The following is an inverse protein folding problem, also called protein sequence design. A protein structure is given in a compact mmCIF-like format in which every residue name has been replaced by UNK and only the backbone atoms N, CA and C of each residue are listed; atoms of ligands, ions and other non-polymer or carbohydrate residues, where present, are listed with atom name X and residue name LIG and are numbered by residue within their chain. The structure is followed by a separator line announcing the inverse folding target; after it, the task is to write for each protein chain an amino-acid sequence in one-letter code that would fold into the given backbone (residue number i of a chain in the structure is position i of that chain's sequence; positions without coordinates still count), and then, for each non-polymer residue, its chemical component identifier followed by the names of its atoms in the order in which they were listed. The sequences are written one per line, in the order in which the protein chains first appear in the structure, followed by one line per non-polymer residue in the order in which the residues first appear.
data_IF_486782889136
#
_entry.id   IF_486782889136
#
_cell.length_a   1.000
_cell.length_b   1.000
_cell.length_c   1.000
_cell.angle_alpha   90.00
_cell.angle_beta   90.00
_cell.angle_gamma   90.00
#
_symmetry.space_group_name_H-M   'P 1'
#
loop_
_entity.id
_entity.type
_entity.pdbx_description
1 polymer ?
#
# COMPACT_ATOMS: atom_id res chain seq x y z
N UNK A 1 1.76 34.96 -21.09
CA UNK A 1 2.57 33.91 -20.62
C UNK A 1 1.81 34.25 -18.96
N UNK A 2 1.12 33.25 -19.05
CA UNK A 2 0.52 33.38 -17.48
C UNK A 2 1.76 33.83 -16.48
N UNK A 3 1.62 34.93 -15.95
CA UNK A 3 2.63 34.88 -14.72
C UNK A 3 2.02 35.02 -13.92
N UNK A 4 2.09 33.41 -13.40
CA UNK A 4 1.66 33.14 -11.91
C UNK A 4 1.98 33.75 -10.81
N UNK A 5 2.22 34.06 -9.68
CA UNK A 5 2.99 34.87 -8.83
C UNK A 5 2.95 34.08 -7.77
N UNK A 6 4.50 33.96 -6.82
CA UNK A 6 4.67 33.38 -5.88
C UNK A 6 3.49 32.88 -4.99
N UNK A 7 2.98 33.81 -5.00
CA UNK A 7 1.58 33.99 -3.99
C UNK A 7 0.51 33.01 -3.66
N UNK A 8 -0.01 33.28 -5.89
CA UNK A 8 -1.01 31.78 -6.02
C UNK A 8 -0.14 30.57 -6.77
N UNK A 9 1.09 29.99 -6.32
CA UNK A 9 1.73 28.92 -6.40
C UNK A 9 1.79 28.58 -5.39
N UNK A 10 2.09 29.31 -3.94
CA UNK A 10 2.09 28.50 -3.05
C UNK A 10 0.79 28.30 -2.58
N UNK A 11 0.01 28.66 -2.75
CA UNK A 11 -1.54 28.74 -2.16
C UNK A 11 -2.39 27.42 -3.02
N UNK A 12 -1.66 27.34 -4.78
CA UNK A 12 -2.32 26.35 -5.52
C UNK A 12 -1.38 25.01 -4.46
N UNK A 13 -0.59 24.82 -4.66
CA UNK A 13 0.51 23.97 -3.48
C UNK A 13 -0.07 23.53 -2.29
N UNK A 14 -0.26 24.17 -1.34
CA UNK A 14 -1.75 24.22 -0.19
C UNK A 14 -2.73 23.35 -0.08
N UNK A 15 -3.39 23.69 -1.49
CA UNK A 15 -4.45 23.09 -2.04
C UNK A 15 -4.02 21.61 -2.39
N UNK A 16 -2.75 21.43 -2.38
CA UNK A 16 -2.82 19.83 -3.28
C UNK A 16 -2.16 18.95 -2.08
N UNK A 17 -1.73 19.69 -1.16
CA UNK A 17 -1.27 18.89 -0.07
C UNK A 17 -2.40 18.09 0.44
N UNK A 18 -2.52 17.00 0.74
CA UNK A 18 -2.66 15.61 1.09
C UNK A 18 -2.19 14.86 2.40
N UNK A 19 -2.60 14.82 3.10
CA UNK A 19 -2.06 13.51 4.16
C UNK A 19 -1.65 11.91 3.54
N UNK A 20 -0.20 12.21 3.80
CA UNK A 20 0.25 10.23 2.65
C UNK A 20 0.57 10.30 1.40
N UNK A 21 -0.19 11.75 1.01
CA UNK A 21 0.41 12.02 -0.70
C UNK A 21 1.32 12.42 -1.10
N UNK A 22 3.15 12.37 -1.62
CA UNK A 22 4.28 12.73 -1.88
C UNK A 22 3.27 14.16 -3.30
N UNK A 23 4.35 15.14 -3.40
CA UNK A 23 3.88 16.14 -4.13
C UNK A 23 5.62 16.51 -4.42
N UNK A 24 5.53 16.20 -5.89
CA UNK A 24 6.51 17.16 -6.83
C UNK A 24 6.51 17.90 -7.65
N UNK A 25 6.93 19.52 -7.24
CA UNK A 25 6.74 20.27 -8.11
C UNK A 25 7.39 20.13 -9.65
N UNK A 26 7.10 20.21 -10.74
CA UNK A 26 7.61 20.44 -11.70
C UNK A 26 7.14 21.52 -12.52
N UNK A 27 8.38 22.14 -12.77
CA UNK A 27 8.73 23.45 -13.80
C UNK A 27 9.24 23.03 -15.14
N UNK A 28 8.24 23.23 -15.83
CA UNK A 28 8.51 23.13 -17.48
C UNK A 28 8.83 23.79 -18.21
N UNK A 29 9.35 24.29 -19.33
CA UNK A 29 9.84 24.36 -20.39
C UNK A 29 10.69 25.35 -20.57
N UNK A 30 12.04 25.00 -19.54
CA UNK A 30 13.55 25.58 -19.53
C UNK A 30 13.90 26.38 -20.13
N UNK A 31 13.75 25.74 -21.98
CA UNK A 31 14.07 26.16 -22.80
C UNK A 31 13.48 27.55 -23.54
N UNK A 32 12.76 28.09 -23.06
CA UNK A 32 12.37 29.77 -22.85
C UNK A 32 13.30 30.83 -22.80
N UNK A 33 14.19 30.29 -21.83
CA UNK A 33 15.07 31.26 -21.47
C UNK A 33 14.87 32.26 -20.07
N UNK A 34 13.30 31.90 -19.87
CA UNK A 34 12.71 32.52 -18.90
C UNK A 34 13.48 32.67 -17.52
N UNK A 35 14.37 33.74 -17.07
CA UNK A 35 15.32 33.75 -14.98
C UNK A 35 14.30 34.06 -14.31
N UNK A 36 13.14 33.39 -14.10
CA UNK A 36 12.59 33.09 -13.11
C UNK A 36 12.68 31.75 -12.50
N UNK A 37 13.91 31.45 -11.86
CA UNK A 37 14.37 30.06 -10.90
C UNK A 37 13.21 30.34 -9.70
N UNK A 38 11.92 30.06 -9.87
CA UNK A 38 11.24 29.88 -8.79
C UNK A 38 11.49 29.50 -7.76
N UNK A 39 12.32 30.48 -6.87
CA UNK A 39 12.78 29.35 -6.02
C UNK A 39 11.73 28.98 -4.74
N UNK A 40 11.25 27.90 -5.13
CA UNK A 40 10.32 27.52 -3.99
C UNK A 40 11.21 26.61 -2.97
N UNK A 41 11.87 27.15 -2.24
CA UNK A 41 12.39 26.91 -0.74
C UNK A 41 11.74 26.59 0.11
N UNK A 42 10.84 25.96 0.32
CA UNK A 42 9.95 25.55 0.55
C UNK A 42 10.23 23.84 1.05
N UNK A 43 11.03 23.58 2.70
CA UNK A 43 11.28 22.25 2.78
C UNK A 43 10.66 21.39 2.78
N UNK A 44 9.30 21.43 2.33
CA UNK A 44 8.41 20.80 2.49
C UNK A 44 7.98 19.75 1.18
N UNK A 45 8.45 20.50 -0.37
CA UNK A 45 7.97 19.75 -1.54
C UNK A 45 9.08 20.19 -2.16
N UNK A 46 9.69 18.60 -2.89
CA UNK A 46 10.13 18.56 -4.01
C UNK A 46 10.64 19.14 -4.90
N UNK A 47 11.27 19.98 -5.87
CA UNK A 47 10.98 21.12 -7.07
C UNK A 47 12.07 20.55 -7.80
N UNK A 48 11.77 20.50 -9.17
CA UNK A 48 12.40 20.10 -10.59
C UNK A 48 12.02 20.63 -11.83
N UNK A 49 13.22 21.68 -12.35
CA UNK A 49 12.73 21.77 -13.96
C UNK A 49 13.47 21.16 -14.68
N UNK A 50 12.43 21.07 -15.97
CA UNK A 50 12.86 20.30 -16.45
C UNK A 50 12.54 21.13 -18.23
N UNK A 51 13.20 20.81 -19.25
CA UNK A 51 12.90 20.79 -20.52
C UNK A 51 12.21 19.60 -21.28
N UNK A 52 10.91 19.40 -21.09
CA UNK A 52 9.95 18.25 -21.86
C UNK A 52 10.45 18.26 -23.72
N UNK A 53 10.43 19.68 -23.86
CA UNK A 53 10.97 19.50 -25.43
C UNK A 53 11.98 18.72 -26.05
N UNK A 54 12.75 19.33 -25.53
CA UNK A 54 14.40 19.19 -25.53
C UNK A 54 15.42 17.88 -24.48
N UNK A 55 13.85 17.38 -23.89
CA UNK A 55 14.31 15.97 -23.14
C UNK A 55 15.32 16.55 -22.23
N UNK A 56 15.07 17.56 -21.89
CA UNK A 56 16.19 17.89 -20.55
C UNK A 56 16.16 17.30 -19.12
N UNK A 57 16.68 17.13 -18.58
CA UNK A 57 16.64 16.85 -16.81
C UNK A 57 14.99 15.69 -17.08
N UNK A 58 14.76 15.26 -17.73
CA UNK A 58 13.93 13.94 -17.79
C UNK A 58 14.44 12.79 -16.65
N UNK A 59 14.84 12.17 -17.10
CA UNK A 59 15.76 11.27 -16.23
C UNK A 59 15.90 11.56 -14.79
N UNK A 60 16.40 12.57 -14.18
CA UNK A 60 16.52 13.35 -12.72
C UNK A 60 14.78 13.00 -12.52
N UNK A 61 13.97 13.69 -13.74
CA UNK A 61 12.25 13.90 -13.06
C UNK A 61 12.08 12.48 -12.63
N UNK A 62 12.13 11.21 -13.66
CA UNK A 62 12.31 9.88 -13.20
C UNK A 62 12.32 9.58 -11.94
N UNK A 63 13.92 9.40 -12.09
CA UNK A 63 14.53 9.36 -10.67
C UNK A 63 13.72 9.56 -9.57
N UNK A 64 13.39 11.14 -9.12
CA UNK A 64 12.88 11.99 -8.33
C UNK A 64 10.99 10.74 -7.89
N UNK A 65 10.54 11.09 -9.28
CA UNK A 65 9.34 10.14 -9.03
C UNK A 65 9.12 8.61 -8.50
N UNK A 66 10.64 8.16 -8.77
CA UNK A 66 10.57 6.71 -7.96
C UNK A 66 10.90 6.88 -6.84
N UNK A 67 12.04 7.71 -6.23
CA UNK A 67 12.36 7.39 -5.17
C UNK A 67 11.21 8.64 -4.35
N UNK A 68 10.42 9.04 -4.64
CA UNK A 68 9.30 9.50 -3.97
C UNK A 68 8.14 8.84 -3.35
N UNK A 69 8.16 8.10 -4.58
CA UNK A 69 7.00 6.64 -4.39
C UNK A 69 7.36 5.68 -3.90
N UNK A 70 8.26 5.24 -4.05
CA UNK A 70 8.54 3.86 -3.42
C UNK A 70 9.25 4.21 -2.18
N UNK A 71 10.35 5.00 -1.53
CA UNK A 71 10.92 5.04 -0.76
C UNK A 71 10.37 4.31 0.56
N UNK A 72 10.76 3.52 1.43
CA UNK A 72 10.32 2.83 2.60
C UNK A 72 8.97 1.99 2.52
N UNK A 73 8.86 1.60 1.20
CA UNK A 73 7.56 0.81 0.73
C UNK A 73 8.15 -0.93 0.12
N UNK A 74 9.05 -0.96 -0.15
CA UNK A 74 10.00 -2.26 -0.97
C UNK A 74 11.36 -2.44 -0.24
N UNK A 75 11.46 -3.42 0.38
CA UNK A 75 12.80 -3.22 1.59
C UNK A 75 13.40 -4.93 -0.07
N UNK A 76 12.54 -4.67 -0.97
CA UNK A 76 13.08 -6.37 -1.89
C UNK A 76 12.73 -7.48 -1.09
N UNK A 77 12.50 -7.90 0.04
CA UNK A 77 11.92 -9.33 1.00
C UNK A 77 10.70 -8.97 0.75
N UNK A 78 9.71 -8.31 0.67
CA UNK A 78 7.89 -8.32 0.57
C UNK A 78 7.95 -9.82 -0.49
N UNK A 79 6.59 -10.13 0.09
CA UNK A 79 5.69 -10.95 -0.93
C UNK A 79 4.39 -9.62 -1.31
N UNK A 80 4.84 -9.60 -3.10
CA UNK A 80 3.58 -8.76 -3.69
C UNK A 80 2.48 -9.27 -3.87
N UNK A 81 1.25 -9.14 -3.37
CA UNK A 81 0.36 -9.53 -3.37
C UNK A 81 -0.76 -9.07 -4.63
N UNK A 82 -0.59 -9.29 -6.05
CA UNK A 82 -0.92 -8.39 -7.05
C UNK A 82 -2.24 -9.32 -7.58
N UNK A 83 -2.75 -9.73 -7.09
CA UNK A 83 -3.90 -10.49 -7.53
C UNK A 83 -5.53 -10.20 -5.88
N UNK A 84 -6.17 -9.34 -6.53
CA UNK A 84 -7.05 -8.69 -5.61
C UNK A 84 -8.32 -9.57 -5.03
N UNK A 85 -8.65 -10.91 -5.43
CA UNK A 85 -8.76 -11.91 -4.84
C UNK A 85 -8.10 -12.77 -3.71
N UNK A 86 -6.95 -13.10 -4.48
CA UNK A 86 -5.86 -13.18 -2.58
C UNK A 86 -5.81 -12.56 -1.73
N UNK A 87 -5.97 -11.11 -2.11
CA UNK A 87 -5.73 -9.96 -0.89
C UNK A 87 -7.15 -10.23 -0.34
N UNK A 88 -8.48 -10.57 -0.96
CA UNK A 88 -9.61 -10.67 -0.61
C UNK A 88 -9.86 -12.03 0.96
N UNK A 89 -9.22 -13.32 -0.06
CA UNK A 89 -8.74 -14.36 1.01
C UNK A 89 -7.69 -13.84 2.10
N UNK A 90 -6.89 -13.22 1.97
CA UNK A 90 -5.93 -13.49 3.16
C UNK A 90 -7.09 -12.06 4.15
N UNK A 91 -7.53 -11.41 3.76
CA UNK A 91 -8.24 -10.55 4.45
C UNK A 91 -9.26 -11.19 5.19
N UNK A 92 -10.10 -11.92 4.94
CA UNK A 92 -10.79 -12.79 6.11
C UNK A 92 -10.26 -13.92 6.05
N UNK A 93 -9.08 -14.41 6.01
CA UNK A 93 -8.58 -15.50 6.71
C UNK A 93 -7.80 -14.54 8.02
N UNK A 94 -7.43 -13.67 8.14
CA UNK A 94 -6.92 -12.52 9.39
C UNK A 94 -8.00 -11.89 10.08
N UNK A 95 -9.24 -11.47 9.10
CA UNK A 95 -10.42 -11.33 10.43
C UNK A 95 -11.18 -12.74 11.21
N UNK A 96 -10.68 -13.80 10.53
CA UNK A 96 -11.35 -15.36 11.23
C UNK A 96 -9.90 -15.42 12.20
N UNK A 97 -9.23 -15.48 12.09
CA UNK A 97 -8.10 -15.08 13.29
C UNK A 97 -8.02 -14.65 14.21
N UNK A 98 -8.63 -13.29 13.81
CA UNK A 98 -8.64 -12.06 15.34
C UNK A 98 -10.13 -12.55 15.99
N UNK A 99 -11.10 -13.52 15.14
CA UNK A 99 -11.81 -13.73 16.19
C UNK A 99 -11.46 -15.14 17.12
N UNK A 100 -11.15 -15.91 16.38
CA UNK A 100 -9.65 -16.93 17.26
C UNK A 100 -8.64 -16.48 18.49
N UNK A 101 -8.69 -15.14 18.31
CA UNK A 101 -7.58 -14.39 19.43
C UNK A 101 -8.64 -14.14 20.40
N UNK A 102 -9.54 -13.10 19.75
CA UNK A 102 -10.40 -12.92 20.86
C UNK A 102 -11.48 -14.14 21.41
N UNK A 103 -11.60 -14.66 21.37
CA UNK A 103 -12.23 -16.62 21.64
C UNK A 103 -11.44 -17.04 22.94
N UNK A 104 -10.03 -16.94 22.74
CA UNK A 104 -9.10 -17.41 23.58
C UNK A 104 -9.10 -16.50 24.83
N UNK A 105 -9.05 -15.51 24.49
CA UNK A 105 -8.70 -13.99 25.63
C UNK A 105 -10.22 -14.12 26.42
N UNK A 106 -11.35 -14.42 25.82
CA UNK A 106 -12.71 -14.09 26.61
C UNK A 106 -13.57 -15.81 26.65
N UNK A 107 -14.60 -16.04 27.45
CA UNK A 107 -15.09 -16.89 27.69
C UNK A 107 -15.90 -17.53 26.62
N UNK A 108 -15.58 -17.73 25.46
CA UNK A 108 -15.94 -18.56 24.76
C UNK A 108 -15.76 -19.78 24.36
N UNK A 109 -16.94 -20.88 24.02
CA UNK A 109 -16.61 -22.55 24.05
C UNK A 109 -15.64 -23.12 23.00
N UNK A 110 -14.85 -23.78 23.27
CA UNK A 110 -14.04 -24.65 22.17
C UNK A 110 -14.66 -25.13 20.87
N UNK A 111 -15.79 -24.87 20.33
CA UNK A 111 -16.18 -25.41 19.39
C UNK A 111 -16.70 -24.17 18.18
N UNK A 112 -16.88 -22.88 18.98
CA UNK A 112 -17.02 -21.63 18.46
C UNK A 112 -15.28 -21.20 17.59
N UNK A 113 -14.29 -21.20 18.45
CA UNK A 113 -12.83 -21.52 18.11
C UNK A 113 -12.48 -22.19 16.98
N UNK A 114 -13.20 -23.82 17.17
CA UNK A 114 -13.11 -24.62 15.91
C UNK A 114 -13.41 -23.93 14.68
N UNK A 115 -14.35 -23.60 14.71
CA UNK A 115 -15.42 -22.65 13.32
C UNK A 115 -14.56 -21.92 12.96
N UNK A 116 -14.36 -20.86 13.64
CA UNK A 116 -13.20 -20.04 13.30
C UNK A 116 -12.33 -19.86 12.38
N UNK A 117 -11.47 -21.28 12.72
CA UNK A 117 -9.37 -21.98 12.41
C UNK A 117 -10.53 -22.53 11.07
N UNK A 118 -11.66 -22.98 11.24
CA UNK A 118 -11.60 -24.03 9.82
C UNK A 118 -12.36 -22.91 8.71
N UNK A 119 -12.69 -21.54 9.45
CA UNK A 119 -12.90 -20.59 8.12
C UNK A 119 -11.60 -19.70 7.89
N UNK A 120 -10.61 -19.85 8.53
CA UNK A 120 -9.70 -19.02 8.31
C UNK A 120 -8.77 -19.93 7.44
N UNK A 121 -8.85 -21.10 7.58
CA UNK A 121 -8.37 -22.42 6.95
C UNK A 121 -8.82 -22.37 5.62
N UNK A 122 -9.99 -22.37 5.54
CA UNK A 122 -10.81 -22.50 4.24
C UNK A 122 -10.39 -21.09 2.89
N UNK A 123 -10.68 -19.79 3.76
CA UNK A 123 -10.19 -19.13 2.77
C UNK A 123 -8.58 -19.09 2.29
N UNK A 124 -7.93 -19.45 3.17
CA UNK A 124 -6.42 -19.51 2.77
C UNK A 124 -6.09 -20.80 2.04
N UNK A 125 -6.97 -21.85 1.82
CA UNK A 125 -7.41 -22.67 0.86
C UNK A 125 -7.96 -22.30 -0.46
N UNK A 126 -8.77 -21.80 -0.75
CA UNK A 126 -9.21 -20.58 -1.99
C UNK A 126 -7.72 -20.17 -2.63
N UNK A 127 -6.94 -19.68 -1.93
CA UNK A 127 -5.63 -19.27 -2.63
C UNK A 127 -4.78 -19.96 -3.37
N UNK A 128 -4.20 -21.29 -2.46
CA UNK A 128 -3.58 -22.16 -2.84
C UNK A 128 -4.25 -23.59 -3.96
N UNK A 129 -5.73 -23.18 -4.03
CA UNK A 129 -6.70 -24.21 -4.69
C UNK A 129 -6.74 -25.66 -4.20
N UNK A 130 -5.79 -25.71 -3.04
CA UNK A 130 -6.02 -27.18 -1.76
C UNK A 130 -6.94 -26.51 -1.15
N UNK A 131 -8.17 -27.18 -1.21
CA UNK A 131 -8.98 -27.34 0.30
C UNK A 131 -10.37 -28.07 -0.33
N UNK A 132 -11.12 -29.00 -0.56
CA UNK A 132 -12.39 -29.25 0.25
C UNK A 132 -12.05 -29.79 1.99
N UNK A 133 -13.68 -29.15 2.58
CA UNK A 133 -13.16 -28.99 4.14
C UNK A 133 -13.42 -30.11 4.72
N UNK A 134 -12.61 -30.96 4.34
CA UNK A 134 -12.96 -32.65 5.15
C UNK A 134 -11.69 -33.05 5.31
N UNK A 135 -10.53 -32.96 4.46
CA UNK A 135 -9.16 -32.94 4.35
C UNK A 135 -8.46 -32.79 6.09
N UNK A 136 -9.09 -31.56 6.02
CA UNK A 136 -8.10 -30.46 7.47
C UNK A 136 -8.67 -30.77 8.42
N UNK A 137 -10.04 -31.49 8.88
CA UNK A 137 -10.68 -31.14 9.89
C UNK A 137 -9.70 -32.93 10.35
N UNK A 138 -9.60 -34.02 9.86
CA UNK A 138 -9.29 -34.83 9.89
C UNK A 138 -7.88 -34.56 11.08
N UNK A 139 -7.39 -34.16 10.41
CA UNK A 139 -5.72 -33.77 10.77
C UNK A 139 -5.99 -33.08 11.68
N UNK A 140 -6.40 -32.13 12.23
CA UNK A 140 -6.66 -31.25 13.63
C UNK A 140 -7.11 -31.97 14.56
N UNK A 141 -8.30 -32.52 14.23
CA UNK A 141 -9.24 -33.80 14.95
C UNK A 141 -8.54 -34.39 15.45
N UNK A 142 -7.62 -35.62 14.39
CA UNK A 142 -6.47 -36.50 14.82
C UNK A 142 -5.87 -36.37 16.28
N UNK A 143 -5.49 -34.99 16.88
CA UNK A 143 -4.56 -34.77 17.65
C UNK A 143 -5.64 -34.97 18.90
N UNK A 144 -6.75 -34.35 19.04
CA UNK A 144 -7.26 -33.96 20.22
C UNK A 144 -8.26 -35.22 20.33
N UNK A 145 -7.74 -35.94 21.70
CA UNK A 145 -8.56 -36.94 22.22
C UNK A 145 -10.21 -36.43 22.52
N UNK A 146 -10.98 -37.15 22.00
CA UNK A 146 -12.21 -36.99 21.73
C UNK A 146 -12.91 -37.90 23.14
N UNK A 147 -12.57 -37.29 24.28
CA UNK A 147 -12.84 -37.95 25.35
C UNK A 147 -14.34 -37.79 25.56
N UNK A 148 -14.83 -39.06 25.59
CA UNK A 148 -16.71 -39.17 26.39
C UNK A 148 -16.51 -38.21 27.21
#
# INVERSE_FOLDING_TARGET
VNELSETELKTDLQKLQRAGMPIIAVANKIDLGGKNSISLNSEEIQYLEISAQQKQYTEQLKTLIYETAIRGRLTGEETVITNIRHLEALNRTNEALERVLYGMENPVTSDFLAMDIKQALYYLGEITGAVTTDDLLENIFSKFCIGK
#
